data_IF_564470592485
#
_entry.id   IF_564470592485
#
_cell.length_a   1.000
_cell.length_b   1.000
_cell.length_c   1.000
_cell.angle_alpha   90.00
_cell.angle_beta   90.00
_cell.angle_gamma   90.00
#
_symmetry.space_group_name_H-M   'P 1'
#
loop_
_entity.id
_entity.type
_entity.pdbx_description
1 polymer ?
#
# COMPACT_ATOMS: atom_id res chain seq x y z
N UNK A 1 46.81 11.51 24.71
CA UNK A 1 45.44 10.81 23.78
C UNK A 1 44.09 11.44 24.12
N UNK A 2 43.55 12.53 23.22
CA UNK A 2 42.61 12.44 23.06
C UNK A 2 42.35 12.70 22.10
N UNK A 3 40.38 11.56 21.62
CA UNK A 3 39.70 11.17 20.63
C UNK A 3 39.73 12.46 19.72
N UNK A 4 39.82 12.19 18.20
CA UNK A 4 39.67 13.27 17.63
C UNK A 4 38.03 12.61 16.83
N UNK A 5 37.47 14.18 16.96
CA UNK A 5 35.95 13.56 16.54
C UNK A 5 35.93 13.52 15.05
N UNK A 6 35.55 12.61 14.56
CA UNK A 6 35.24 12.01 12.68
C UNK A 6 33.42 12.94 13.06
N UNK A 7 33.46 13.71 12.43
CA UNK A 7 32.79 14.63 11.95
C UNK A 7 31.12 13.85 11.35
N UNK A 8 29.92 13.94 12.52
CA UNK A 8 28.78 13.34 11.67
C UNK A 8 28.03 12.89 10.36
N UNK A 9 29.10 14.48 9.86
CA UNK A 9 28.60 14.32 8.21
C UNK A 9 29.07 12.98 7.25
N UNK A 10 29.83 12.09 7.57
CA UNK A 10 30.39 11.19 6.77
C UNK A 10 29.17 10.38 6.66
N UNK A 11 28.74 9.71 7.46
CA UNK A 11 28.02 8.94 7.52
C UNK A 11 26.58 8.85 6.93
N UNK A 12 25.78 10.41 6.16
CA UNK A 12 24.80 10.38 5.59
C UNK A 12 24.93 10.84 4.20
N UNK A 13 26.14 10.78 3.84
CA UNK A 13 26.04 11.08 2.55
C UNK A 13 25.49 10.70 1.31
N UNK A 14 24.76 11.42 0.55
CA UNK A 14 24.10 10.41 -0.98
C UNK A 14 25.87 10.14 -1.94
N UNK A 15 25.27 8.75 -2.52
CA UNK A 15 26.37 8.45 -3.71
C UNK A 15 26.13 9.84 -4.64
N UNK A 16 27.95 10.10 -5.68
CA UNK A 16 28.41 10.85 -6.03
C UNK A 16 28.68 12.42 -5.15
N UNK A 17 28.47 12.95 -3.54
CA UNK A 17 28.57 13.54 -3.04
C UNK A 17 29.98 13.66 -2.55
N UNK A 18 30.85 15.09 -3.00
CA UNK A 18 32.06 15.18 -2.70
C UNK A 18 32.42 16.15 -0.95
N UNK A 19 33.25 15.46 -0.48
CA UNK A 19 33.28 15.49 0.98
C UNK A 19 35.30 16.23 1.55
N UNK A 20 34.92 16.93 2.53
CA UNK A 20 36.98 17.32 2.61
C UNK A 20 36.81 16.77 4.11
N UNK A 21 37.77 15.55 3.80
CA UNK A 21 38.74 14.81 5.21
C UNK A 21 39.70 15.74 5.37
N UNK A 22 40.29 15.36 6.86
CA UNK A 22 41.19 15.92 7.77
C UNK A 22 42.64 15.54 7.03
N UNK A 23 42.25 13.89 6.99
CA UNK A 23 43.25 13.05 6.48
C UNK A 23 43.66 12.97 5.19
N UNK A 24 42.75 12.65 4.51
CA UNK A 24 42.57 12.13 2.50
C UNK A 24 42.22 13.39 1.90
N UNK A 25 42.22 14.45 2.37
CA UNK A 25 42.03 15.96 1.27
C UNK A 25 40.44 15.81 0.90
N UNK A 26 40.03 16.27 -0.52
CA UNK A 26 38.81 15.88 -1.25
C UNK A 26 39.10 14.18 -1.53
N UNK A 27 37.64 13.74 -0.98
CA UNK A 27 36.92 12.34 -1.21
C UNK A 27 35.85 12.80 -1.91
N UNK A 28 34.92 11.76 -2.74
CA UNK A 28 33.65 11.34 -3.03
C UNK A 28 33.31 10.33 -2.98
N UNK A 29 32.21 10.28 -2.45
CA UNK A 29 31.69 8.94 -2.34
C UNK A 29 31.51 8.06 -3.61
N UNK A 30 31.42 6.74 -3.61
CA UNK A 30 31.75 6.35 -4.50
C UNK A 30 31.30 4.77 -4.20
N UNK A 31 29.63 3.90 -4.45
CA UNK A 31 29.86 3.01 -3.94
C UNK A 31 29.59 3.03 -2.77
N UNK A 32 28.95 3.94 -2.36
CA UNK A 32 28.31 4.40 -0.62
C UNK A 32 29.75 4.05 0.08
N UNK A 33 30.91 4.23 -0.28
CA UNK A 33 32.40 4.47 0.73
C UNK A 33 33.38 5.85 0.11
N UNK A 34 33.81 6.37 1.07
CA UNK A 34 34.53 7.63 0.50
C UNK A 34 35.90 7.21 -0.11
N UNK A 35 36.05 7.91 -1.36
CA UNK A 35 37.04 7.24 -2.30
C UNK A 35 37.54 8.59 -2.34
N UNK A 36 39.08 8.75 -2.15
CA UNK A 36 39.95 9.67 -2.56
C UNK A 36 40.03 10.40 -4.13
N UNK A 37 39.90 11.80 -4.38
CA UNK A 37 39.67 12.12 -5.08
C UNK A 37 41.60 12.25 -5.83
N UNK A 38 41.88 11.79 -7.19
CA UNK A 38 43.24 12.44 -7.36
C UNK A 38 43.56 13.05 -8.55
N UNK A 39 44.67 14.16 -7.76
CA UNK A 39 44.99 15.33 -8.55
C UNK A 39 45.72 14.74 -10.19
N UNK A 40 45.59 15.24 -11.06
CA UNK A 40 46.09 14.68 -12.21
C UNK A 40 47.66 15.71 -12.59
N UNK A 41 48.76 14.63 -12.56
CA UNK A 41 49.77 14.77 -12.55
C UNK A 41 50.98 15.25 -13.76
N UNK A 42 51.29 16.36 -14.24
CA UNK A 42 52.23 16.50 -15.35
C UNK A 42 51.14 16.49 -16.77
N UNK A 43 51.38 15.18 -17.73
CA UNK A 43 50.67 15.05 -18.76
C UNK A 43 49.30 13.81 -18.99
N UNK A 44 49.68 13.55 -17.63
CA UNK A 44 48.65 12.14 -17.51
C UNK A 44 47.00 12.53 -17.59
N UNK A 45 46.21 11.08 -18.47
CA UNK A 45 44.77 11.32 -18.55
C UNK A 45 44.24 10.84 -16.75
N UNK A 46 44.97 10.60 -16.20
CA UNK A 46 44.42 9.97 -14.66
C UNK A 46 44.30 11.24 -13.79
N UNK A 47 43.33 11.10 -12.89
CA UNK A 47 42.68 12.36 -12.20
C UNK A 47 42.18 13.69 -12.76
N UNK A 48 41.54 14.78 -11.90
CA UNK A 48 41.25 15.79 -12.33
C UNK A 48 42.03 16.48 -12.10
N UNK A 49 41.79 18.09 -12.79
CA UNK A 49 43.04 18.83 -12.74
C UNK A 49 43.19 19.85 -11.55
N UNK A 50 44.01 20.64 -11.17
CA UNK A 50 43.97 21.08 -9.66
C UNK A 50 43.00 22.02 -9.57
N UNK A 51 42.78 22.96 -11.02
CA UNK A 51 41.80 23.84 -10.68
C UNK A 51 40.65 23.63 -10.09
N UNK A 52 39.71 22.23 -10.86
CA UNK A 52 38.79 21.47 -10.55
C UNK A 52 38.37 21.00 -9.16
N UNK A 53 39.48 20.16 -8.65
CA UNK A 53 39.57 19.97 -7.23
C UNK A 53 39.49 21.40 -6.47
N UNK A 54 40.70 22.32 -6.62
CA UNK A 54 39.79 23.56 -5.62
C UNK A 54 38.37 24.96 -6.06
N UNK A 55 37.88 24.19 -7.27
CA UNK A 55 36.73 24.49 -7.21
C UNK A 55 36.33 23.65 -6.89
N UNK A 56 35.83 22.51 -6.45
CA UNK A 56 35.06 21.77 -5.83
C UNK A 56 35.06 21.87 -4.67
N UNK A 57 36.17 21.97 -3.72
CA UNK A 57 36.48 22.30 -2.39
C UNK A 57 36.00 23.62 -2.02
N UNK A 58 35.72 24.70 -2.88
CA UNK A 58 35.09 25.33 -2.42
C UNK A 58 33.73 25.57 -2.84
N UNK A 59 33.24 24.69 -3.48
CA UNK A 59 31.81 24.53 -3.70
C UNK A 59 31.05 23.74 -2.38
N UNK A 60 31.70 22.89 -1.61
CA UNK A 60 31.48 21.84 -0.28
C UNK A 60 30.81 22.82 0.68
N UNK A 61 31.71 23.86 1.36
CA UNK A 61 31.01 24.79 2.05
C UNK A 61 29.59 25.88 1.65
N UNK A 62 29.69 25.54 0.54
CA UNK A 62 28.49 26.66 -0.03
C UNK A 62 27.46 25.92 -0.04
N UNK A 63 27.21 24.48 -0.65
CA UNK A 63 26.56 23.38 -0.54
C UNK A 63 26.04 23.25 1.10
N UNK A 64 26.83 22.90 1.83
CA UNK A 64 26.91 22.41 3.18
C UNK A 64 26.04 23.79 3.91
N UNK A 65 26.26 24.99 4.10
CA UNK A 65 25.52 26.38 4.82
C UNK A 65 24.62 26.49 3.74
N UNK A 66 24.18 25.92 1.93
CA UNK A 66 22.38 25.89 1.87
C UNK A 66 21.67 25.37 2.44
N UNK A 67 21.93 23.66 2.64
CA UNK A 67 21.60 22.69 3.70
C UNK A 67 21.02 22.94 4.45
N UNK A 68 22.51 23.59 5.32
CA UNK A 68 21.73 23.92 6.69
C UNK A 68 20.84 25.36 6.63
N UNK A 69 20.55 26.06 5.89
CA UNK A 69 19.62 27.59 6.16
C UNK A 69 18.38 26.35 5.34
N UNK A 70 18.60 26.52 4.93
CA UNK A 70 16.79 25.52 4.27
C UNK A 70 16.41 24.49 5.75
N UNK A 71 17.67 23.79 6.24
CA UNK A 71 16.71 22.95 7.57
C UNK A 71 16.89 23.63 8.92
N UNK A 72 17.14 24.86 9.11
CA UNK A 72 16.59 25.77 9.83
C UNK A 72 15.38 26.39 9.35
N UNK A 73 15.17 26.66 8.59
CA UNK A 73 14.12 27.13 8.03
C UNK A 73 12.40 26.09 7.80
N UNK A 74 12.76 24.92 7.52
CA UNK A 74 11.84 23.67 7.82
C UNK A 74 11.83 23.63 9.42
N UNK A 75 12.59 23.57 10.03
CA UNK A 75 12.35 23.76 11.10
C UNK A 75 11.85 24.75 12.31
N UNK A 76 11.76 25.98 11.77
CA UNK A 76 11.36 27.11 12.30
C UNK A 76 12.79 27.31 13.32
N UNK A 77 13.99 26.73 13.21
CA UNK A 77 14.53 27.90 14.03
C UNK A 77 15.42 28.64 13.26
N UNK A 78 16.51 29.45 14.40
CA UNK A 78 16.98 30.93 13.64
C UNK A 78 18.04 30.60 12.49
N UNK A 79 18.05 30.97 11.58
CA UNK A 79 18.55 30.61 10.23
C UNK A 79 19.29 31.70 10.08
N UNK A 80 19.76 33.07 10.45
CA UNK A 80 21.04 34.13 10.38
C UNK A 80 22.37 33.73 10.61
N UNK A 81 22.49 32.99 11.50
CA UNK A 81 24.26 32.77 11.32
C UNK A 81 24.72 31.52 10.14
N UNK A 82 23.24 30.78 9.74
CA UNK A 82 23.33 29.72 8.57
C UNK A 82 23.75 30.90 7.22
N UNK A 83 23.15 32.28 7.05
CA UNK A 83 23.15 32.80 6.39
C UNK A 83 24.26 33.51 5.95
N UNK A 84 24.95 33.73 7.25
CA UNK A 84 25.84 34.38 7.18
C UNK A 84 27.53 33.57 6.70
N UNK A 85 26.97 32.29 7.52
CA UNK A 85 27.83 31.39 6.69
C UNK A 85 28.27 31.32 5.57
N UNK A 86 26.92 31.18 4.80
CA UNK A 86 26.53 30.70 3.44
C UNK A 86 27.48 32.18 2.32
N UNK A 87 27.08 33.26 3.05
CA UNK A 87 27.60 35.04 2.18
C UNK A 87 28.95 34.64 2.37
N UNK A 88 29.78 34.15 3.59
CA UNK A 88 31.09 34.08 3.63
C UNK A 88 31.62 33.12 2.61
N UNK A 89 31.16 31.78 2.36
CA UNK A 89 31.53 30.88 1.63
C UNK A 89 31.71 31.35 0.09
N UNK A 90 30.11 32.42 -0.10
CA UNK A 90 29.53 32.32 -1.64
C UNK A 90 31.14 33.56 -1.99
N UNK A 91 30.85 34.61 -1.06
CA UNK A 91 31.71 35.30 -1.19
C UNK A 91 33.38 35.11 -1.82
N UNK A 92 33.51 34.13 -0.60
CA UNK A 92 34.94 33.68 -1.03
C UNK A 92 35.05 32.77 -2.56
N UNK A 93 33.91 32.34 -3.04
CA UNK A 93 33.85 31.85 -4.03
C UNK A 93 34.29 33.03 -4.85
N UNK A 94 33.25 33.89 -5.15
CA UNK A 94 32.83 34.42 -6.16
C UNK A 94 34.80 35.17 -6.24
N UNK A 95 35.58 35.53 -5.37
CA UNK A 95 36.24 36.18 -5.33
C UNK A 95 37.07 35.41 -6.09
N UNK A 96 37.37 34.15 -6.40
CA UNK A 96 38.34 33.12 -6.42
C UNK A 96 38.27 32.50 -7.70
N UNK A 97 36.87 32.76 -8.46
CA UNK A 97 36.56 32.14 -9.53
C UNK A 97 35.63 32.68 -10.52
N UNK A 98 35.01 33.89 -9.72
CA UNK A 98 34.04 34.34 -10.60
C UNK A 98 32.28 33.63 -9.97
N UNK A 99 31.88 34.11 -10.83
CA UNK A 99 30.32 33.67 -10.35
C UNK A 99 30.37 32.02 -10.40
N UNK A 100 29.60 31.02 -9.81
CA UNK A 100 29.08 29.99 -9.98
C UNK A 100 28.62 29.59 -11.32
N UNK A 101 27.28 30.66 -11.50
CA UNK A 101 26.66 29.72 -12.99
C UNK A 101 27.14 30.74 -14.12
N UNK A 102 28.45 31.01 -14.05
CA UNK A 102 29.44 31.03 -15.15
C UNK A 102 28.79 30.60 -16.44
N UNK A 103 28.48 30.99 -17.38
CA UNK A 103 28.33 29.98 -18.90
C UNK A 103 28.49 31.20 -20.04
N UNK A 104 29.92 30.34 -20.40
CA UNK A 104 30.39 30.28 -21.37
C UNK A 104 29.98 30.16 -22.83
N UNK A 105 29.70 31.09 -23.87
CA UNK A 105 29.07 30.36 -25.38
C UNK A 105 30.04 30.43 -26.04
N UNK A 106 30.33 29.74 -27.14
CA UNK A 106 31.02 29.18 -28.10
C UNK A 106 30.21 29.69 -29.47
N UNK A 107 30.07 29.73 -30.49
CA UNK A 107 29.77 29.52 -31.57
C UNK A 107 30.69 29.15 -32.54
N UNK A 108 30.36 27.43 -33.68
CA UNK A 108 31.73 27.39 -34.09
C UNK A 108 30.52 27.27 -35.62
N UNK A 109 30.78 27.82 -36.90
CA UNK A 109 30.20 27.58 -38.04
C UNK A 109 31.32 26.54 -38.91
N UNK A 110 30.46 25.63 -39.06
CA UNK A 110 31.20 24.57 -40.09
C UNK A 110 31.05 25.22 -41.77
N UNK A 111 32.59 25.72 -42.33
CA UNK A 111 32.52 25.83 -43.31
C UNK A 111 32.11 24.96 -44.33
N UNK A 112 32.06 24.14 -44.39
CA UNK A 112 31.42 23.35 -45.31
C UNK A 112 29.75 23.13 -45.63
N UNK A 113 29.07 23.04 -44.59
CA UNK A 113 27.30 22.43 -44.44
C UNK A 113 26.80 24.15 -43.98
N UNK A 114 27.53 25.26 -43.01
CA UNK A 114 26.86 26.83 -42.80
C UNK A 114 25.96 25.93 -41.50
N UNK A 115 25.95 25.05 -40.81
CA UNK A 115 25.86 25.26 -39.72
C UNK A 115 26.45 25.86 -38.40
N UNK A 116 25.35 26.31 -37.57
CA UNK A 116 26.28 27.46 -36.35
C UNK A 116 25.77 26.16 -35.34
N UNK A 117 27.46 25.59 -34.70
CA UNK A 117 26.90 24.99 -33.52
C UNK A 117 26.89 26.07 -32.16
N UNK A 118 26.26 26.03 -31.31
CA UNK A 118 26.49 27.42 -30.14
C UNK A 118 26.61 25.83 -28.93
N UNK A 119 27.70 26.32 -28.62
CA UNK A 119 28.32 25.20 -27.15
C UNK A 119 28.50 26.31 -25.98
N UNK A 120 27.79 25.86 -24.95
CA UNK A 120 27.54 26.29 -23.66
C UNK A 120 28.72 25.63 -22.75
N UNK A 121 29.15 26.29 -21.92
CA UNK A 121 30.33 25.68 -21.15
C UNK A 121 30.02 26.50 -19.36
N UNK A 122 29.87 25.68 -18.29
CA UNK A 122 30.13 26.02 -16.83
C UNK A 122 31.16 25.34 -16.52
N UNK A 123 31.97 26.51 -16.89
CA UNK A 123 33.73 25.91 -16.17
C UNK A 123 33.20 25.80 -14.45
N UNK A 124 32.75 26.37 -13.71
CA UNK A 124 32.30 26.45 -12.47
C UNK A 124 31.98 25.61 -11.91
N UNK A 125 30.69 24.90 -12.31
CA UNK A 125 29.68 24.42 -12.02
C UNK A 125 30.13 22.70 -12.67
N UNK A 126 30.75 22.81 -13.99
CA UNK A 126 31.03 21.13 -14.50
C UNK A 126 32.26 20.38 -14.05
N UNK A 127 32.80 21.00 -12.41
CA UNK A 127 33.72 20.27 -11.87
C UNK A 127 32.79 18.92 -10.75
N UNK A 128 31.78 19.74 -10.22
CA UNK A 128 31.04 19.62 -9.07
C UNK A 128 29.52 18.48 -9.85
N UNK A 129 29.12 18.52 -10.97
CA UNK A 129 28.08 18.03 -11.96
C UNK A 129 27.68 16.30 -10.72
N UNK A 130 28.73 16.15 -10.59
CA UNK A 130 28.65 14.60 -9.63
C UNK A 130 27.89 14.62 -8.41
N UNK A 131 28.13 15.32 -7.85
CA UNK A 131 26.89 15.90 -6.67
C UNK A 131 25.73 16.12 -6.65
N UNK A 132 25.33 15.12 -5.69
CA UNK A 132 23.41 15.72 -6.00
C UNK A 132 23.40 16.94 -5.74
N UNK A 133 23.52 17.74 -5.14
CA UNK A 133 23.39 18.96 -4.67
C UNK A 133 23.97 20.00 -5.43
N UNK A 134 24.51 20.06 -7.09
CA UNK A 134 25.21 20.75 -7.52
C UNK A 134 24.08 21.84 -8.01
N UNK A 135 22.85 21.14 -8.21
CA UNK A 135 21.83 22.36 -8.83
C UNK A 135 21.31 23.01 -7.63
N UNK A 136 21.50 22.69 -6.26
CA UNK A 136 21.29 23.25 -5.21
C UNK A 136 22.06 24.29 -5.14
N UNK A 137 23.52 23.94 -4.93
CA UNK A 137 24.07 25.07 -5.04
C UNK A 137 24.26 25.88 -6.10
N UNK A 138 23.93 25.88 -7.91
CA UNK A 138 22.97 26.36 -8.66
C UNK A 138 22.45 27.31 -8.77
N UNK A 139 21.38 27.03 -7.32
CA UNK A 139 20.15 27.85 -7.20
C UNK A 139 20.42 29.14 -6.40
N UNK A 140 21.09 29.28 -5.78
CA UNK A 140 21.41 30.50 -4.93
C UNK A 140 22.32 31.76 -5.77
N UNK A 141 22.45 31.86 -7.13
CA UNK A 141 22.83 32.78 -7.65
C UNK A 141 21.40 33.17 -9.32
N UNK A 142 21.13 33.94 -9.33
CA UNK A 142 20.62 34.79 -10.50
C UNK A 142 21.35 35.19 -11.38
N UNK A 143 21.94 34.61 -12.42
CA UNK A 143 22.58 34.71 -13.52
C UNK A 143 22.30 35.54 -14.73
N UNK A 144 23.30 37.14 -14.80
CA UNK A 144 22.44 37.64 -16.02
C UNK A 144 23.33 37.51 -17.26
N UNK A 145 23.28 36.81 -18.48
CA UNK A 145 23.99 36.38 -19.68
C UNK A 145 24.26 37.95 -20.17
N UNK A 146 23.74 38.70 -20.09
CA UNK A 146 23.88 40.26 -20.95
C UNK A 146 25.20 40.74 -20.03
N UNK A 147 24.86 40.75 -18.84
CA UNK A 147 25.51 41.75 -18.43
C UNK A 147 27.02 40.92 -17.33
N UNK A 148 27.13 39.57 -17.85
CA UNK A 148 28.06 38.53 -17.17
C UNK A 148 28.28 39.09 -15.48
N UNK A 149 27.31 39.04 -15.11
CA UNK A 149 26.83 39.49 -13.08
C UNK A 149 26.02 38.32 -12.73
N UNK A 150 26.46 37.61 -11.63
CA UNK A 150 25.38 36.92 -10.74
C UNK A 150 25.16 38.13 -9.52
N UNK A 151 24.15 38.03 -9.41
CA UNK A 151 23.07 38.56 -8.04
C UNK A 151 23.04 37.10 -7.18
N UNK A 152 23.26 37.36 -5.84
CA UNK A 152 22.66 36.75 -4.61
C UNK A 152 21.21 36.03 -5.09
N UNK A 153 20.49 35.07 -4.64
CA UNK A 153 19.44 35.00 -5.02
C UNK A 153 18.65 35.16 -3.30
N UNK A 154 17.32 35.08 -3.34
CA UNK A 154 16.79 35.00 -2.29
C UNK A 154 17.18 34.57 -1.27
N UNK A 155 17.80 33.40 -1.28
CA UNK A 155 17.75 32.33 0.11
C UNK A 155 19.01 33.25 1.26
N UNK A 156 19.63 34.19 0.42
CA UNK A 156 20.85 35.22 1.30
C UNK A 156 20.07 36.08 2.10
N UNK A 157 19.15 36.53 2.05
CA UNK A 157 17.95 37.88 2.55
C UNK A 157 16.93 37.43 3.10
N UNK A 158 16.08 36.41 2.84
CA UNK A 158 14.44 36.09 2.71
C UNK A 158 14.77 34.62 3.24
N UNK A 159 13.98 34.36 4.11
CA UNK A 159 12.63 33.25 4.25
C UNK A 159 12.38 32.24 2.90
N UNK A 160 13.08 31.34 1.80
CA UNK A 160 13.02 30.35 0.78
C UNK A 160 11.71 29.01 1.15
N UNK A 161 11.81 28.96 2.32
CA UNK A 161 10.97 27.66 2.72
C UNK A 161 10.03 27.99 4.01
N UNK A 162 8.76 28.06 3.75
CA UNK A 162 7.66 27.90 4.92
C UNK A 162 7.58 27.41 5.78
N UNK A 163 7.20 27.53 6.68
CA UNK A 163 6.56 26.18 7.93
C UNK A 163 5.42 25.99 7.26
N UNK A 164 4.81 24.38 7.52
CA UNK A 164 3.36 24.58 7.53
C UNK A 164 3.16 25.42 8.04
N UNK A 165 1.75 25.77 7.15
CA UNK A 165 0.93 26.81 7.73
C UNK A 165 -0.10 25.75 8.63
N UNK A 166 -0.39 26.21 9.86
CA UNK A 166 -1.04 25.54 10.83
C UNK A 166 -2.47 25.38 10.44
N UNK A 167 -3.39 24.00 10.16
CA UNK A 167 -4.58 24.11 9.55
C UNK A 167 -5.37 25.09 9.72
N UNK A 168 -6.56 25.50 9.55
CA UNK A 168 -7.32 26.40 9.50
C UNK A 168 -8.65 25.73 9.55
N UNK A 169 -9.14 25.45 11.25
CA UNK A 169 -9.78 24.69 11.79
C UNK A 169 -11.20 25.78 11.95
N UNK A 170 -12.99 25.34 10.85
CA UNK A 170 -13.90 26.10 10.89
C UNK A 170 -14.71 25.35 11.16
N UNK A 171 -14.74 24.14 11.30
CA UNK A 171 -15.97 23.06 11.65
C UNK A 171 -15.31 22.08 12.34
N UNK A 172 -16.19 21.21 12.40
CA UNK A 172 -16.06 19.75 12.99
C UNK A 172 -15.59 18.98 12.08
N UNK A 173 -15.81 19.21 11.43
CA UNK A 173 -14.94 17.79 9.67
C UNK A 173 -13.80 18.36 9.79
N UNK A 174 -13.49 19.89 9.46
CA UNK A 174 -11.95 20.05 9.67
C UNK A 174 -11.05 19.67 10.86
N UNK A 175 -12.20 19.68 12.29
CA UNK A 175 -10.68 19.22 13.32
C UNK A 175 -10.84 17.73 13.45
N UNK A 176 -11.69 16.89 12.72
CA UNK A 176 -11.84 15.25 12.54
C UNK A 176 -10.73 15.27 11.66
N UNK A 177 -10.58 15.69 10.20
CA UNK A 177 -9.25 15.64 9.61
C UNK A 177 -7.89 15.54 10.57
N UNK A 178 -8.20 16.53 11.24
CA UNK A 178 -6.55 16.91 11.51
C UNK A 178 -6.49 15.99 12.96
N UNK A 179 -7.89 15.80 13.93
CA UNK A 179 -7.35 14.64 15.07
C UNK A 179 -7.04 13.21 14.06
N UNK A 180 -7.79 13.01 13.11
CA UNK A 180 -7.20 11.62 12.26
C UNK A 180 -5.67 11.72 11.72
N UNK A 181 -5.01 12.44 11.13
CA UNK A 181 -3.81 13.14 10.60
C UNK A 181 -2.93 12.37 12.27
N UNK A 182 -3.20 13.62 13.32
CA UNK A 182 -1.98 13.71 14.26
C UNK A 182 -2.54 12.41 15.30
N UNK A 183 -3.51 11.57 15.44
CA UNK A 183 -3.94 10.60 16.34
C UNK A 183 -3.78 9.13 15.48
N UNK A 184 -5.05 9.39 14.16
CA UNK A 184 -4.85 7.93 13.50
C UNK A 184 -6.57 7.52 14.12
N UNK A 185 -7.10 8.06 14.66
CA UNK A 185 -8.06 7.33 15.39
C UNK A 185 -8.90 8.63 15.23
N UNK A 186 -10.78 8.67 15.23
CA UNK A 186 -11.66 9.42 16.06
C UNK A 186 -11.71 10.01 17.39
N UNK A 187 -11.78 11.03 17.71
CA UNK A 187 -11.26 11.00 19.24
C UNK A 187 -12.50 12.62 19.27
N UNK A 188 -13.24 12.40 19.81
CA UNK A 188 -14.69 13.69 20.01
C UNK A 188 -14.19 14.89 21.08
N UNK A 189 -13.48 13.96 22.17
CA UNK A 189 -13.02 15.05 22.86
C UNK A 189 -12.13 15.78 22.55
N UNK A 190 -10.90 15.29 21.60
CA UNK A 190 -9.90 16.43 21.54
C UNK A 190 -10.60 16.90 20.08
N UNK A 191 -11.53 16.44 19.33
CA UNK A 191 -11.94 17.51 17.95
C UNK A 191 -13.04 18.78 18.79
N UNK A 192 -13.50 18.19 20.42
CA UNK A 192 -14.02 19.42 20.52
C UNK A 192 -13.18 20.37 21.56
N UNK A 193 -11.63 20.04 21.68
CA UNK A 193 -11.05 21.12 22.62
C UNK A 193 -10.76 22.00 21.18
N UNK A 194 -10.47 21.26 20.08
CA UNK A 194 -9.79 22.38 18.77
C UNK A 194 -10.74 23.19 18.15
N UNK A 195 -12.46 22.82 18.59
CA UNK A 195 -13.52 23.39 17.76
C UNK A 195 -13.96 24.46 19.14
N UNK A 196 -13.39 24.59 20.34
CA UNK A 196 -14.10 25.05 21.90
C UNK A 196 -15.41 24.90 21.50
N UNK A 197 -16.03 23.50 21.81
CA UNK A 197 -17.19 22.82 22.02
C UNK A 197 -17.25 21.70 22.81
N UNK A 198 -18.18 21.95 23.16
CA UNK A 198 -18.59 20.45 24.28
C UNK A 198 -19.24 18.81 22.93
N UNK A 199 -18.34 17.80 23.45
CA UNK A 199 -18.18 16.61 22.82
C UNK A 199 -19.53 15.90 22.44
N UNK A 200 -20.64 16.40 23.31
CA UNK A 200 -21.90 15.96 22.50
C UNK A 200 -22.52 16.29 21.41
N UNK A 201 -21.81 18.06 21.32
CA UNK A 201 -22.38 18.76 20.03
C UNK A 201 -21.55 18.55 19.18
N UNK A 202 -20.46 17.99 19.13
CA UNK A 202 -19.09 17.74 18.24
C UNK A 202 -20.11 16.38 17.74
N UNK A 203 -19.85 15.44 18.42
CA UNK A 203 -20.93 14.43 17.84
C UNK A 203 -21.86 14.46 17.39
N UNK A 204 -22.85 15.55 17.52
CA UNK A 204 -24.18 15.53 16.58
C UNK A 204 -24.39 16.38 15.27
N UNK A 205 -22.88 17.07 15.37
CA UNK A 205 -22.50 17.90 14.27
C UNK A 205 -22.15 16.57 13.31
N UNK A 206 -20.95 16.17 13.52
CA UNK A 206 -20.57 14.85 12.67
C UNK A 206 -21.49 14.30 12.20
N UNK A 207 -22.39 14.01 13.58
CA UNK A 207 -23.73 13.00 12.60
C UNK A 207 -23.48 11.54 12.25
N UNK A 208 -23.37 11.08 10.93
CA UNK A 208 -23.17 9.73 10.11
C UNK A 208 -21.81 9.69 9.88
N UNK A 209 -20.71 10.95 9.81
CA UNK A 209 -19.52 11.22 9.39
C UNK A 209 -18.67 9.89 10.75
N UNK A 210 -19.43 9.63 11.79
CA UNK A 210 -18.51 9.11 12.61
C UNK A 210 -20.07 7.99 13.18
N UNK A 211 -19.00 6.72 13.65
CA UNK A 211 -19.94 5.62 14.27
C UNK A 211 -18.98 5.47 15.90
N UNK A 212 -20.01 4.82 17.01
CA UNK A 212 -19.41 4.17 18.57
C UNK A 212 -19.43 2.78 17.85
N UNK A 213 -18.44 2.61 18.12
CA UNK A 213 -17.88 0.62 18.14
C UNK A 213 -18.71 0.00 18.90
N UNK A 214 -19.27 -0.76 18.50
CA UNK A 214 -20.04 -1.76 20.03
C UNK A 214 -19.13 -2.58 21.10
N UNK A 215 -18.18 -2.78 20.62
CA UNK A 215 -17.21 -4.23 21.37
C UNK A 215 -16.19 -3.02 22.37
N UNK A 216 -16.06 -1.93 22.24
CA UNK A 216 -15.28 -1.17 23.27
C UNK A 216 -15.44 0.10 23.19
N UNK A 217 -16.65 0.69 22.70
CA UNK A 217 -17.44 2.20 22.51
C UNK A 217 -16.33 3.46 22.06
N UNK A 218 -15.28 2.73 21.47
CA UNK A 218 -14.57 3.70 20.27
C UNK A 218 -15.41 4.19 19.13
N UNK A 219 -14.45 5.56 19.04
CA UNK A 219 -15.48 6.21 18.00
C UNK A 219 -14.53 5.84 16.38
N UNK A 220 -15.30 5.19 15.33
CA UNK A 220 -14.37 5.23 13.70
C UNK A 220 -15.06 6.03 12.88
N UNK A 221 -14.25 6.33 12.02
CA UNK A 221 -15.07 6.81 10.74
C UNK A 221 -16.19 6.01 9.91
N UNK A 222 -17.22 6.81 9.19
CA UNK A 222 -18.51 6.07 8.60
C UNK A 222 -17.60 5.20 7.57
N UNK A 223 -16.21 5.26 6.84
CA UNK A 223 -15.96 4.57 6.06
C UNK A 223 -15.39 3.34 6.88
N UNK A 224 -14.73 3.50 7.94
CA UNK A 224 -13.92 2.20 8.57
C UNK A 224 -14.93 1.33 9.29
N UNK A 225 -16.47 2.05 9.59
CA UNK A 225 -17.46 1.30 10.43
C UNK A 225 -18.21 0.88 10.05
N UNK A 226 -18.61 1.30 8.67
CA UNK A 226 -19.88 0.80 7.28
C UNK A 226 -18.85 -0.04 6.60
N UNK A 227 -17.88 -0.99 7.14
CA UNK A 227 -16.94 -1.37 5.84
C UNK A 227 -16.48 -3.11 6.84
N UNK A 228 -16.68 -3.79 6.32
CA UNK A 228 -15.86 -5.10 6.83
C UNK A 228 -16.92 -6.22 7.14
N UNK A 229 -17.07 -7.19 7.89
CA UNK A 229 -18.00 -7.95 7.92
C UNK A 229 -19.74 -7.36 8.39
N UNK A 230 -20.75 -6.79 7.46
CA UNK A 230 -21.73 -6.12 7.78
C UNK A 230 -23.10 -6.34 8.54
N UNK A 231 -22.80 -7.87 7.84
CA UNK A 231 -24.09 -8.08 8.48
C UNK A 231 -24.20 -9.20 9.92
N UNK A 232 -22.76 -9.24 10.15
CA UNK A 232 -22.40 -9.91 11.59
C UNK A 232 -22.51 -8.28 12.61
N UNK A 233 -22.06 -7.24 12.03
CA UNK A 233 -22.12 -6.16 12.45
C UNK A 233 -23.48 -5.41 13.05
N UNK A 234 -24.37 -5.80 12.12
CA UNK A 234 -25.67 -5.12 12.21
C UNK A 234 -26.31 -6.24 13.01
N UNK A 235 -26.78 -7.27 13.29
CA UNK A 235 -26.92 -8.51 14.07
C UNK A 235 -26.17 -7.94 15.41
N UNK A 236 -25.26 -7.80 15.72
CA UNK A 236 -24.36 -6.97 17.04
C UNK A 236 -25.31 -5.69 16.92
N UNK A 237 -25.05 -4.67 16.22
CA UNK A 237 -25.69 -3.55 16.49
C UNK A 237 -27.57 -3.42 16.65
N UNK A 238 -28.25 -4.41 16.11
CA UNK A 238 -29.67 -4.40 16.79
C UNK A 238 -29.90 -4.72 18.19
N UNK A 239 -28.74 -5.85 18.62
CA UNK A 239 -28.48 -6.89 20.07
C UNK A 239 -28.15 -5.71 20.85
N UNK A 240 -27.31 -4.51 20.20
CA UNK A 240 -27.05 -3.50 21.23
C UNK A 240 -27.93 -2.74 21.45
N UNK A 241 -28.62 -1.90 20.41
CA UNK A 241 -30.18 -1.12 20.01
C UNK A 241 -31.15 -1.38 21.03
N UNK A 242 -31.12 -2.86 21.42
CA UNK A 242 -32.14 -3.45 22.37
C UNK A 242 -32.05 -3.09 24.09
N UNK A 243 -30.87 -2.69 24.10
CA UNK A 243 -30.14 -2.24 25.15
C UNK A 243 -30.22 -0.89 25.14
N UNK A 244 -29.16 -0.29 24.74
CA UNK A 244 -29.01 1.23 24.43
C UNK A 244 -29.61 1.54 22.89
N UNK A 245 -30.54 2.25 23.12
CA UNK A 245 -31.17 3.28 22.23
C UNK A 245 -30.06 3.82 21.29
N UNK A 246 -28.96 4.68 21.71
CA UNK A 246 -28.16 5.50 21.31
C UNK A 246 -27.72 4.84 19.56
N UNK A 247 -27.29 3.72 19.96
CA UNK A 247 -27.39 2.47 19.01
C UNK A 247 -28.04 2.31 17.66
N UNK A 248 -29.16 3.30 17.53
CA UNK A 248 -30.53 3.13 16.96
C UNK A 248 -30.02 3.58 15.23
N UNK A 249 -28.76 4.42 15.18
CA UNK A 249 -28.13 5.65 14.23
C UNK A 249 -27.22 4.41 13.40
N UNK A 250 -26.40 3.52 14.13
CA UNK A 250 -25.85 2.35 13.31
C UNK A 250 -26.23 1.34 13.20
N UNK A 251 -27.54 0.86 13.91
CA UNK A 251 -28.46 -0.43 12.98
C UNK A 251 -29.21 0.26 11.62
N UNK A 252 -29.76 1.19 11.13
CA UNK A 252 -29.95 2.09 10.11
C UNK A 252 -29.11 2.45 8.97
N UNK A 253 -27.60 2.74 9.72
CA UNK A 253 -26.67 2.79 8.70
C UNK A 253 -26.11 1.50 7.81
N UNK A 254 -25.90 0.63 9.05
CA UNK A 254 -25.65 -0.62 8.38
C UNK A 254 -26.39 -1.45 8.02
N UNK A 255 -27.83 -1.10 8.04
CA UNK A 255 -29.06 -1.71 7.07
C UNK A 255 -29.21 -0.82 5.47
N UNK A 256 -28.37 -0.09 5.30
CA UNK A 256 -27.88 0.81 3.88
C UNK A 256 -27.30 0.32 3.06
N UNK A 257 -26.16 -0.79 4.07
CA UNK A 257 -24.84 -0.42 3.19
C UNK A 257 -24.84 -2.77 2.40
N UNK A 258 -25.86 -3.12 3.45
CA UNK A 258 -26.31 -4.76 3.42
C UNK A 258 -25.69 -5.11 1.63
N UNK A 259 -24.79 -5.88 1.70
CA UNK A 259 -24.41 -6.44 0.27
C UNK A 259 -25.92 -7.21 -0.23
N UNK A 260 -26.32 -6.83 -1.55
CA UNK A 260 -27.36 -7.90 -2.31
C UNK A 260 -27.00 -9.29 -2.16
N UNK A 261 -27.96 -9.54 -1.69
CA UNK A 261 -28.29 -11.24 -0.98
C UNK A 261 -27.87 -11.98 -3.09
N UNK A 262 -27.09 -12.66 -2.89
CA UNK A 262 -26.67 -13.60 -3.76
C UNK A 262 -27.97 -14.44 -4.29
N UNK A 263 -28.33 -14.77 -5.35
CA UNK A 263 -29.19 -15.57 -5.62
C UNK A 263 -29.05 -17.14 -5.73
N UNK A 264 -29.98 -18.65 -5.51
CA UNK A 264 -28.89 -19.70 -5.69
C UNK A 264 -28.19 -19.68 -6.90
N UNK A 265 -28.85 -19.65 -7.95
CA UNK A 265 -28.29 -19.24 -9.01
C UNK A 265 -26.88 -18.69 -9.29
N UNK A 266 -26.33 -18.23 -8.25
CA UNK A 266 -24.68 -17.68 -8.06
C UNK A 266 -24.48 -18.26 -7.18
N UNK A 267 -24.57 -18.89 -6.66
CA UNK A 267 -24.41 -20.21 -5.29
C UNK A 267 -23.62 -20.99 -5.67
N UNK A 268 -22.84 -21.95 -5.69
CA UNK A 268 -22.31 -22.96 -6.15
C UNK A 268 -22.22 -23.98 -4.74
N UNK A 269 -22.82 -24.32 -4.70
CA UNK A 269 -23.19 -25.98 -3.35
C UNK A 269 -22.44 -26.87 -3.75
N UNK A 270 -21.00 -26.87 -3.11
CA UNK A 270 -20.33 -28.48 -3.22
C UNK A 270 -20.78 -29.24 -2.22
N UNK A 271 -20.44 -30.64 -2.33
CA UNK A 271 -20.40 -31.68 -1.48
C UNK A 271 -19.42 -31.28 -0.59
N UNK A 272 -19.35 -31.55 0.67
CA UNK A 272 -18.10 -30.83 1.58
C UNK A 272 -18.31 -29.34 2.01
N UNK A 273 -18.64 -28.57 1.03
CA UNK A 273 -19.07 -26.91 1.24
C UNK A 273 -18.72 -26.59 3.25
N UNK A 274 -18.30 -26.13 3.70
CA UNK A 274 -18.27 -26.04 5.19
C UNK A 274 -19.37 -25.39 5.79
N UNK A 275 -20.12 -24.87 4.98
CA UNK A 275 -21.45 -24.16 5.24
C UNK A 275 -22.68 -25.43 4.82
N UNK A 276 -23.20 -26.30 4.15
CA UNK A 276 -23.63 -27.21 3.73
C UNK A 276 -24.33 -28.05 5.21
N UNK A 277 -25.29 -27.53 5.70
CA UNK A 277 -25.43 -28.52 6.82
C UNK A 277 -25.49 -29.74 6.63
N UNK A 278 -24.61 -30.58 7.81
CA UNK A 278 -24.73 -32.14 7.46
C UNK A 278 -26.88 -32.93 7.27
N UNK A 279 -27.46 -32.62 7.91
CA UNK A 279 -28.78 -33.21 7.81
C UNK A 279 -29.25 -32.98 6.33
N UNK A 280 -28.61 -31.94 5.45
CA UNK A 280 -29.26 -31.95 3.85
C UNK A 280 -28.62 -32.47 3.23
N UNK A 281 -27.27 -33.31 3.86
CA UNK A 281 -26.43 -34.24 2.97
C UNK A 281 -27.20 -35.95 3.47
N UNK A 282 -27.87 -36.04 4.55
CA UNK A 282 -28.33 -37.50 4.93
C UNK A 282 -29.56 -37.24 4.27
N UNK A 283 -30.65 -36.33 3.84
CA UNK A 283 -31.65 -35.95 3.80
C UNK A 283 -31.37 -36.57 2.24
N UNK A 284 -30.21 -35.66 1.10
CA UNK A 284 -30.42 -36.12 -0.17
C UNK A 284 -29.98 -37.63 -0.39
N UNK A 285 -28.90 -38.39 0.40
CA UNK A 285 -28.78 -39.68 0.07
C UNK A 285 -30.22 -40.61 0.43
N UNK A 286 -31.00 -40.19 1.79
CA UNK A 286 -32.21 -41.05 1.73
C UNK A 286 -33.45 -40.51 0.88
N UNK A 287 -33.45 -39.60 0.01
CA UNK A 287 -34.39 -39.24 -1.09
C UNK A 287 -33.66 -40.00 -2.21
N UNK A 288 -32.60 -39.98 -2.49
CA UNK A 288 -31.68 -40.29 -4.38
C UNK A 288 -31.15 -41.49 -3.93
N UNK A 289 -31.06 -42.10 -2.73
CA UNK A 289 -30.44 -43.46 -2.67
C UNK A 289 -31.49 -44.57 -1.93
N UNK A 290 -31.81 -44.32 -1.24
CA UNK A 290 -33.02 -44.35 -0.39
C UNK A 290 -32.50 -45.44 0.84
N UNK A 291 -31.20 -44.64 1.18
CA UNK A 291 -30.59 -45.55 2.56
C UNK A 291 -30.33 -44.64 3.70
N UNK A 292 -30.44 -44.57 4.86
CA UNK A 292 -30.15 -43.88 6.22
C UNK A 292 -28.93 -44.24 6.56
N UNK A 293 -28.23 -43.25 6.52
CA UNK A 293 -26.96 -42.55 6.50
C UNK A 293 -26.37 -41.80 8.24
N UNK A 294 -25.64 -41.65 8.77
CA UNK A 294 -25.04 -40.74 9.73
C UNK A 294 -23.69 -39.89 8.89
N UNK A 295 -23.60 -38.55 9.46
CA UNK A 295 -22.68 -37.66 8.67
C UNK A 295 -22.18 -37.08 10.12
N UNK A 296 -20.87 -36.73 10.52
CA UNK A 296 -20.50 -36.18 11.20
C UNK A 296 -19.39 -35.04 10.73
N UNK A 297 -19.49 -33.88 10.77
CA UNK A 297 -18.83 -32.40 10.00
C UNK A 297 -18.27 -31.96 12.02
N UNK A 298 -16.72 -31.98 11.47
CA UNK A 298 -15.69 -31.23 12.07
C UNK A 298 -15.63 -29.79 11.48
N UNK A 299 -16.06 -28.61 11.69
CA UNK A 299 -16.16 -27.45 11.02
C UNK A 299 -14.31 -26.97 10.81
N UNK A 300 -13.46 -27.09 12.93
CA UNK A 300 -12.70 -26.59 12.97
C UNK A 300 -11.42 -27.48 12.05
N UNK A 301 -11.96 -28.14 11.36
CA UNK A 301 -10.95 -29.78 10.56
C UNK A 301 -10.77 -29.73 9.51
N UNK A 302 -12.28 -29.24 8.81
CA UNK A 302 -12.70 -28.78 8.06
C UNK A 302 -12.94 -30.79 6.91
N UNK A 303 -13.40 -31.54 8.35
CA UNK A 303 -13.29 -33.11 7.79
C UNK A 303 -14.62 -33.48 8.18
N UNK A 304 -15.15 -34.73 7.36
CA UNK A 304 -16.58 -35.17 7.31
C UNK A 304 -16.32 -36.45 7.39
N UNK A 305 -16.79 -37.09 8.58
CA UNK A 305 -16.87 -38.55 8.92
C UNK A 305 -18.76 -39.27 8.02
N UNK A 306 -18.53 -40.01 7.62
CA UNK A 306 -19.60 -40.74 6.76
C UNK A 306 -19.59 -42.24 7.14
N UNK A 307 -20.95 -42.56 8.13
CA UNK A 307 -21.40 -43.66 8.54
C UNK A 307 -22.41 -44.60 7.43
N UNK A 308 -22.01 -45.15 6.25
CA UNK A 308 -23.18 -45.20 5.13
C UNK A 308 -22.79 -46.69 5.01
N UNK A 309 -22.41 -47.85 5.48
CA UNK A 309 -22.42 -49.28 5.52
C UNK A 309 -23.27 -49.70 4.62
N UNK A 310 -24.58 -49.17 4.84
CA UNK A 310 -26.03 -49.79 4.02
C UNK A 310 -25.85 -50.13 2.24
N UNK A 311 -25.14 -48.65 2.28
CA UNK A 311 -24.46 -48.78 0.68
C UNK A 311 -23.91 -49.47 0.32
N UNK A 312 -22.15 -50.36 0.97
CA UNK A 312 -22.25 -51.26 0.41
C UNK A 312 -22.94 -53.05 -0.09
N UNK A 313 -24.16 -52.44 0.45
CA UNK A 313 -24.81 -54.09 0.44
C UNK A 313 -26.38 -53.75 -0.30
N UNK A 314 -26.56 -52.53 -0.99
CA UNK A 314 -27.43 -52.25 -1.42
C UNK A 314 -27.13 -51.88 -3.20
N UNK A 315 -27.99 -52.66 -4.22
CA UNK A 315 -27.44 -52.57 -5.72
C UNK A 315 -27.47 -50.72 -6.08
N UNK A 316 -28.25 -50.27 -5.27
CA UNK A 316 -28.39 -49.14 -5.98
C UNK A 316 -26.92 -48.30 -5.07
N UNK A 317 -26.41 -48.80 -4.38
CA UNK A 317 -24.96 -48.38 -3.61
C UNK A 317 -23.76 -49.01 -4.34
N UNK A 318 -23.60 -50.12 -4.78
CA UNK A 318 -22.94 -51.01 -5.86
C UNK A 318 -22.96 -50.60 -6.92
N UNK A 319 -24.01 -50.65 -7.60
CA UNK A 319 -23.88 -50.07 -8.83
C UNK A 319 -24.70 -49.03 -9.63
N UNK A 320 -25.88 -48.12 -9.05
CA UNK A 320 -26.23 -47.52 -9.73
C UNK A 320 -25.45 -46.02 -9.02
N UNK A 321 -24.72 -45.91 -8.22
CA UNK A 321 -24.16 -44.72 -7.56
C UNK A 321 -23.08 -45.05 -7.00
N UNK A 322 -22.37 -46.40 -7.39
CA UNK A 322 -21.15 -46.81 -7.29
C UNK A 322 -20.44 -47.52 -8.29
N UNK A 323 -19.70 -48.34 -6.96
CA UNK A 323 -19.27 -49.49 -7.90
C UNK A 323 -18.56 -50.44 -7.21
N UNK A 324 -18.82 -51.89 -7.20
CA UNK A 324 -18.61 -53.12 -6.36
C UNK A 324 -17.11 -53.14 -5.76
N UNK A 325 -16.29 -52.53 -6.26
CA UNK A 325 -15.16 -51.85 -5.50
C UNK A 325 -14.83 -50.74 -4.91
N UNK A 326 -15.96 -49.82 -4.98
CA UNK A 326 -15.82 -48.53 -4.22
C UNK A 326 -17.06 -48.02 -4.36
N UNK A 327 -18.16 -48.68 -2.99
CA UNK A 327 -19.17 -48.37 -3.34
C UNK A 327 -19.99 -47.10 -3.16
N UNK A 328 -21.13 -45.91 -3.16
CA UNK A 328 -21.41 -44.85 -2.86
C UNK A 328 -20.96 -44.47 -1.40
N UNK A 329 -21.19 -44.95 -0.54
CA UNK A 329 -21.06 -44.45 0.77
C UNK A 329 -19.68 -44.19 0.82
N UNK A 330 -18.88 -44.57 0.22
CA UNK A 330 -17.00 -44.32 0.21
C UNK A 330 -16.71 -43.39 -0.84
N UNK A 331 -17.64 -43.36 -2.06
CA UNK A 331 -17.28 -42.18 -2.88
C UNK A 331 -18.83 -41.05 -2.42
N UNK A 332 -19.17 -40.75 -1.65
CA UNK A 332 -19.54 -39.89 -0.42
C UNK A 332 -18.53 -39.26 0.25
N UNK A 333 -17.97 -39.91 0.77
CA UNK A 333 -16.79 -39.72 1.93
C UNK A 333 -15.89 -38.99 1.53
N UNK A 334 -15.46 -39.73 -0.32
CA UNK A 334 -14.43 -38.84 -1.02
C UNK A 334 -14.55 -38.10 -1.60
N UNK A 335 -16.32 -37.37 -1.92
CA UNK A 335 -17.15 -36.17 -1.91
C UNK A 335 -16.57 -35.28 -1.21
N UNK A 336 -17.21 -35.29 -0.03
CA UNK A 336 -17.20 -34.65 1.14
C UNK A 336 -15.63 -34.14 1.23
N UNK A 337 -14.51 -34.92 1.70
CA UNK A 337 -14.04 -34.36 1.73
C UNK A 337 -12.56 -34.30 0.68
N UNK A 338 -13.24 -33.59 -0.54
CA UNK A 338 -12.11 -33.58 -1.74
C UNK A 338 -11.20 -34.18 -2.35
N UNK A 339 -11.43 -35.89 -2.10
CA UNK A 339 -10.63 -36.77 -2.37
C UNK A 339 -11.09 -37.55 -3.75
N UNK A 340 -10.58 -37.82 -4.33
CA UNK A 340 -10.49 -38.77 -5.59
C UNK A 340 -10.57 -39.87 -5.41
N UNK A 341 -11.27 -41.36 -6.26
CA UNK A 341 -11.07 -42.88 -5.91
C UNK A 341 -9.94 -42.88 -6.60
N UNK A 342 -9.23 -43.82 -5.98
CA UNK A 342 -8.57 -44.68 -6.44
C UNK A 342 -8.09 -46.22 -6.19
N UNK A 343 -8.29 -46.95 -7.33
CA UNK A 343 -8.37 -48.78 -6.77
C UNK A 343 -7.53 -48.79 -7.73
N UNK A 344 -6.53 -49.93 -6.31
CA UNK A 344 -5.69 -50.80 -6.86
C UNK A 344 -6.05 -52.27 -7.16
N UNK A 345 -5.46 -52.68 -7.92
CA UNK A 345 -4.86 -54.32 -7.47
C UNK A 345 -3.49 -54.74 -7.15
N UNK A 346 -3.90 -55.70 -6.36
CA UNK A 346 -2.78 -56.70 -6.20
C UNK A 346 -2.07 -57.88 -6.62
N UNK A 347 -0.91 -57.67 -7.55
CA UNK A 347 -0.54 -58.93 -7.90
C UNK A 347 0.28 -59.30 -6.93
N UNK A 348 0.41 -60.78 -7.12
CA UNK A 348 1.44 -61.41 -6.49
C UNK A 348 2.78 -61.92 -7.10
N UNK A 349 3.70 -61.86 -7.04
CA UNK A 349 5.05 -62.30 -7.56
C UNK A 349 5.81 -62.85 -6.68
N UNK A 350 5.42 -64.19 -7.25
CA UNK A 350 6.24 -64.81 -6.09
C UNK A 350 6.35 -64.48 -4.19
N UNK A 351 7.12 -64.45 -3.40
CA UNK A 351 7.16 -64.15 -2.26
C UNK A 351 6.85 -62.56 -2.14
N UNK A 352 6.25 -61.55 -3.13
CA UNK A 352 6.45 -60.14 -3.24
C UNK A 352 4.79 -59.51 -3.49
N UNK A 353 4.47 -58.61 -2.94
CA UNK A 353 3.02 -58.12 -3.59
C UNK A 353 3.36 -57.06 -3.44
N UNK A 354 2.92 -56.19 -4.90
CA UNK A 354 2.94 -55.22 -5.70
C UNK A 354 1.36 -54.65 -5.84
N UNK A 355 1.11 -53.59 -5.63
CA UNK A 355 -0.48 -52.70 -5.96
C UNK A 355 0.25 -51.58 -7.31
N UNK A 356 -1.11 -52.48 -8.00
CA UNK A 356 -0.84 -51.31 -9.10
C UNK A 356 -2.40 -50.63 -9.42
N UNK A 357 -2.14 -49.16 -10.10
CA UNK A 357 -3.66 -48.74 -10.01
C UNK A 357 -4.00 -49.14 -11.52
N UNK A 358 -5.27 -49.53 -10.96
CA UNK A 358 -6.76 -50.28 -11.91
C UNK A 358 -7.11 -49.47 -12.42
N UNK A 359 -6.73 -48.41 -13.98
CA UNK A 359 -7.30 -47.36 -14.08
C UNK A 359 -8.85 -47.54 -14.69
N UNK A 360 -9.03 -49.15 -15.10
CA UNK A 360 -10.70 -49.29 -15.57
C UNK A 360 -11.85 -48.81 -14.68
N UNK A 361 -11.04 -49.63 -13.36
CA UNK A 361 -12.16 -49.08 -12.18
C UNK A 361 -12.61 -48.17 -11.39
N UNK A 362 -10.63 -47.39 -11.29
CA UNK A 362 -10.86 -45.92 -11.42
C UNK A 362 -11.58 -45.14 -11.76
N UNK A 363 -11.50 -45.29 -13.23
CA UNK A 363 -12.43 -44.27 -13.70
C UNK A 363 -14.08 -44.74 -13.85
N UNK A 364 -14.19 -45.94 -14.06
CA UNK A 364 -15.97 -45.95 -13.40
C UNK A 364 -15.83 -45.26 -12.47
N UNK A 365 -15.18 -45.75 -10.80
CA UNK A 365 -15.26 -44.57 -9.71
C UNK A 365 -15.55 -43.64 -9.89
N UNK A 366 -14.67 -42.49 -10.57
CA UNK A 366 -14.32 -41.24 -11.10
C UNK A 366 -16.05 -40.82 -11.79
N UNK A 367 -16.33 -41.56 -12.59
CA UNK A 367 -18.12 -41.27 -13.11
C UNK A 367 -18.71 -41.39 -12.41
N UNK A 368 -18.84 -42.35 -11.24
CA UNK A 368 -20.16 -42.44 -10.38
C UNK A 368 -19.96 -41.41 -9.23
N UNK A 369 -18.72 -41.05 -9.04
CA UNK A 369 -18.60 -39.75 -8.24
C UNK A 369 -18.91 -38.58 -8.88
N UNK A 370 -18.60 -38.15 -10.02
CA UNK A 370 -19.23 -37.52 -11.01
C UNK A 370 -20.60 -37.23 -10.85
N UNK A 371 -21.25 -38.34 -10.89
CA UNK A 371 -22.94 -38.54 -10.84
C UNK A 371 -23.37 -37.92 -9.32
N UNK A 372 -22.54 -38.29 -8.40
CA UNK A 372 -23.01 -37.96 -7.22
C UNK A 372 -22.95 -36.56 -7.23
N UNK A 373 -21.76 -36.05 -7.27
CA UNK A 373 -21.69 -34.56 -6.99
C UNK A 373 -22.95 -33.93 -7.90
N UNK A 374 -23.07 -34.47 -9.20
CA UNK A 374 -23.92 -33.81 -10.48
C UNK A 374 -25.26 -33.79 -9.18
N UNK A 375 -25.67 -34.90 -9.17
CA UNK A 375 -26.98 -35.12 -8.70
C UNK A 375 -27.54 -34.54 -7.09
N UNK A 376 -26.32 -34.13 -6.55
CA UNK A 376 -26.71 -33.04 -5.00
C UNK A 376 -26.73 -31.36 -5.87
N UNK A 377 -25.92 -31.18 -6.67
CA UNK A 377 -25.99 -29.99 -7.01
C UNK A 377 -27.42 -29.33 -7.40
N UNK A 378 -28.26 -30.47 -8.22
CA UNK A 378 -29.15 -30.02 -8.87
C UNK A 378 -30.30 -30.51 -7.66
N UNK A 379 -30.18 -31.47 -6.86
CA UNK A 379 -31.18 -31.75 -5.48
C UNK A 379 -31.28 -30.26 -4.55
N UNK A 380 -29.96 -30.33 -4.22
CA UNK A 380 -29.84 -29.24 -3.12
C UNK A 380 -30.73 -27.89 -3.56
N UNK A 381 -30.95 -27.44 -4.44
CA UNK A 381 -32.10 -26.52 -5.47
C UNK A 381 -33.63 -26.51 -6.02
N UNK A 382 -33.69 -27.70 -5.61
CA UNK A 382 -34.81 -28.61 -6.37
C UNK A 382 -36.27 -28.17 -5.59
N UNK A 383 -35.85 -27.85 -3.93
CA UNK A 383 -37.13 -27.51 -3.01
C UNK A 383 -36.86 -26.28 -2.30
N UNK A 384 -38.30 -25.25 -2.69
CA UNK A 384 -37.82 -23.89 -2.57
C UNK A 384 -37.76 -23.87 -1.35
N UNK A 385 -38.19 -24.56 -0.06
CA UNK A 385 -37.84 -23.95 1.08
C UNK A 385 -36.58 -24.61 1.47
N UNK A 386 -36.11 -25.35 0.98
CA UNK A 386 -34.83 -25.84 1.19
C UNK A 386 -33.66 -24.47 0.81
N UNK A 387 -34.22 -24.09 -0.27
CA UNK A 387 -33.35 -23.26 -1.62
C UNK A 387 -33.31 -21.93 -0.97
N UNK A 388 -34.64 -21.55 -0.10
CA UNK A 388 -34.00 -19.94 0.47
C UNK A 388 -33.67 -19.75 1.58
N UNK A 389 -33.76 -21.32 2.36
CA UNK A 389 -33.37 -21.44 4.14
C UNK A 389 -31.65 -21.34 3.63
N UNK A 390 -31.04 -22.34 2.73
CA UNK A 390 -29.71 -22.45 2.06
C UNK A 390 -28.93 -21.19 1.77
N UNK A 391 -29.69 -20.20 0.51
CA UNK A 391 -28.81 -19.20 0.06
C UNK A 391 -29.03 -18.53 1.51
N UNK A 392 -29.67 -18.04 2.57
CA UNK A 392 -30.00 -17.18 3.74
C UNK A 392 -28.40 -17.24 4.24
N UNK A 393 -28.10 -18.57 4.68
CA UNK A 393 -27.21 -19.38 5.53
C UNK A 393 -26.05 -19.24 4.82
N UNK A 394 -25.89 -18.89 3.27
CA UNK A 394 -24.80 -18.73 2.50
C UNK A 394 -24.44 -17.45 2.54
N UNK A 395 -25.53 -16.26 2.36
CA UNK A 395 -25.80 -14.73 2.39
C UNK A 395 -24.73 -14.55 3.69
N UNK A 396 -25.55 -15.16 5.21
CA UNK A 396 -24.93 -14.69 6.42
C UNK A 396 -23.42 -15.14 6.71
N UNK A 397 -22.74 -15.92 5.96
CA UNK A 397 -21.45 -16.37 6.09
C UNK A 397 -20.58 -15.75 5.36
N UNK A 398 -21.22 -15.86 4.29
CA UNK A 398 -19.88 -15.58 2.99
C UNK A 398 -20.24 -14.10 2.32
N UNK A 399 -21.33 -13.57 1.82
CA UNK A 399 -21.88 -12.55 1.34
C UNK A 399 -21.96 -11.21 2.18
N UNK A 400 -20.60 -11.07 3.11
CA UNK A 400 -20.97 -10.00 4.49
C UNK A 400 -19.87 -9.61 4.21
N UNK A 401 -19.31 -8.96 3.49
CA UNK A 401 -18.05 -8.18 3.21
C UNK A 401 -18.21 -7.32 2.32
N UNK A 402 -17.85 -5.77 3.09
CA UNK A 402 -18.10 -4.58 2.34
C UNK A 402 -17.12 -3.78 2.25
N UNK A 403 -15.99 -3.91 0.90
CA UNK A 403 -15.01 -2.95 0.52
C UNK A 403 -14.70 -1.58 1.33
N UNK A 404 -14.27 -1.53 1.97
CA UNK A 404 -13.29 0.11 2.58
C UNK A 404 -13.90 1.30 1.53
N UNK A 405 -14.60 1.87 1.45
CA UNK A 405 -14.63 3.32 0.48
C UNK A 405 -14.64 4.27 0.75
N UNK A 406 -13.63 4.86 0.41
CA UNK A 406 -13.15 6.62 1.06
C UNK A 406 -14.03 7.35 0.41
N UNK A 407 -14.77 7.80 0.90
CA UNK A 407 -14.91 9.19 0.25
C UNK A 407 -14.49 10.55 0.90
N UNK A 408 -14.18 11.71 0.50
CA UNK A 408 -12.92 13.03 0.01
C UNK A 408 -14.16 14.11 0.22
N UNK A 409 -15.61 13.59 -0.08
CA UNK A 409 -16.20 15.03 -0.37
C UNK A 409 -16.29 15.85 0.27
N UNK A 410 -16.21 15.27 1.89
CA UNK A 410 -16.24 16.84 3.30
C UNK A 410 -14.69 17.50 3.08
N UNK A 411 -13.71 16.81 2.82
CA UNK A 411 -12.68 17.73 2.75
C UNK A 411 -12.55 19.59 2.59
N UNK A 412 -12.72 20.40 3.11
CA UNK A 412 -11.94 21.58 2.63
C UNK A 412 -11.03 21.74 2.59
N UNK A 413 -10.05 21.57 1.82
CA UNK A 413 -8.66 21.70 1.51
C UNK A 413 -8.17 23.53 1.82
N UNK A 414 -7.94 24.14 3.27
CA UNK A 414 -7.71 25.77 2.61
C UNK A 414 -6.37 25.54 2.25
N UNK A 415 -5.78 26.46 1.60
CA UNK A 415 -3.92 26.72 0.91
C UNK A 415 -4.18 25.78 -0.56
N UNK A 416 -5.16 25.53 -1.18
CA UNK A 416 -4.97 25.57 -2.53
C UNK A 416 -5.86 26.48 -3.09
N UNK A 417 -5.28 27.51 -4.06
CA UNK A 417 -5.27 28.44 -5.07
C UNK A 417 -6.42 28.41 -5.45
N UNK A 418 -7.19 29.46 -4.81
CA UNK A 418 -8.51 29.59 -5.57
C UNK A 418 -9.13 29.37 -7.20
N UNK A 419 -8.04 29.37 -7.81
CA UNK A 419 -8.15 28.45 -9.55
C UNK A 419 -8.01 27.25 -9.69
N UNK A 420 -8.05 26.26 -8.67
CA UNK A 420 -8.06 25.10 -8.76
C UNK A 420 -9.71 24.48 -7.78
N UNK A 421 -10.30 23.65 -8.41
CA UNK A 421 -11.02 23.11 -7.74
C UNK A 421 -10.38 21.90 -8.14
N UNK A 422 -10.44 20.88 -6.78
CA UNK A 422 -9.65 19.33 -6.64
C UNK A 422 -11.30 18.71 -7.33
N UNK A 423 -10.04 17.44 -8.22
CA UNK A 423 -11.64 16.21 -8.46
C UNK A 423 -12.25 15.27 -7.18
N UNK A 424 -12.55 14.64 -7.42
CA UNK A 424 -13.58 14.04 -6.30
C UNK A 424 -12.12 12.98 -6.21
N UNK A 425 -11.80 12.52 -7.01
CA UNK A 425 -10.85 11.16 -7.59
C UNK A 425 -9.88 11.66 -6.82
N UNK A 426 -8.70 12.81 -6.29
CA UNK A 426 -7.95 13.42 -5.61
C UNK A 426 -8.27 13.35 -3.98
N UNK A 427 -9.36 14.06 -4.16
CA UNK A 427 -10.30 13.77 -2.55
C UNK A 427 -9.97 12.75 -1.92
N UNK A 428 -10.79 11.61 -2.38
CA UNK A 428 -10.90 10.77 -1.98
C UNK A 428 -9.35 9.95 -1.70
N UNK A 429 -8.24 10.37 -2.54
CA UNK A 429 -7.04 9.86 -2.80
C UNK A 429 -6.27 10.56 -1.35
N UNK A 430 -6.54 11.37 -1.02
CA UNK A 430 -6.42 12.60 0.34
C UNK A 430 -6.84 11.64 1.84
N UNK A 431 -8.12 11.56 1.55
CA UNK A 431 -8.98 11.03 2.74
C UNK A 431 -8.61 9.85 2.79
N UNK A 432 -7.90 8.87 1.68
CA UNK A 432 -7.67 7.29 2.37
C UNK A 432 -5.97 7.54 2.69
N UNK A 433 -5.28 8.41 2.62
CA UNK A 433 -3.95 9.06 3.06
C UNK A 433 -4.32 9.02 4.53
N UNK A 434 -5.35 9.98 4.83
CA UNK A 434 -5.70 10.77 6.48
C UNK A 434 -6.41 9.68 7.15
N UNK A 435 -7.30 9.17 6.70
CA UNK A 435 -8.11 8.11 7.23
C UNK A 435 -7.19 6.28 7.68
N UNK A 436 -6.69 6.03 6.66
CA UNK A 436 -5.70 5.18 6.62
C UNK A 436 -3.81 4.68 7.11
N UNK A 437 -3.31 6.40 7.36
CA UNK A 437 -2.02 6.65 7.22
C UNK A 437 -1.59 6.05 5.91
N UNK A 438 -0.01 5.55 5.30
CA UNK A 438 0.86 4.95 4.59
C UNK A 438 -0.25 4.13 3.54
N UNK A 439 -0.39 5.13 2.73
CA UNK A 439 -1.17 4.42 1.55
C UNK A 439 -0.61 4.10 0.13
N UNK A 440 -0.58 3.50 -0.74
CA UNK A 440 0.29 3.63 -2.07
C UNK A 440 -1.04 3.69 -2.87
N UNK A 441 -0.86 5.33 -3.56
CA UNK A 441 -1.75 5.11 -4.63
C UNK A 441 -0.81 5.20 -5.63
N UNK A 442 -1.81 4.25 -6.74
CA UNK A 442 -1.42 4.12 -7.81
C UNK A 442 -2.68 4.66 -9.00
N UNK A 443 -2.51 6.09 -9.82
CA UNK A 443 -2.92 6.77 -10.63
C UNK A 443 -2.64 6.29 -12.09
N UNK A 444 -3.14 6.69 -12.97
CA UNK A 444 -3.02 6.73 -14.48
C UNK A 444 -2.23 7.57 -14.80
N UNK A 445 -1.05 7.76 -15.08
CA UNK A 445 0.05 8.75 -15.68
C UNK A 445 -0.65 10.02 -16.66
N UNK A 446 -0.44 11.44 -16.13
CA UNK A 446 -1.40 12.32 -16.56
C UNK A 446 -2.40 12.73 -15.78
N UNK A 447 -2.96 12.23 -14.47
CA UNK A 447 -3.68 12.93 -13.50
C UNK A 447 -3.44 13.98 -12.26
N UNK A 448 -2.74 14.30 -12.40
CA UNK A 448 -1.90 15.40 -11.43
C UNK A 448 -1.17 15.17 -10.47
N UNK A 449 0.22 13.98 -10.43
CA UNK A 449 0.77 13.39 -9.89
C UNK A 449 1.81 14.33 -9.61
N UNK A 450 2.31 15.49 -10.18
CA UNK A 450 3.36 16.10 -9.70
C UNK A 450 2.91 16.73 -8.17
N UNK A 451 1.64 17.20 -7.75
CA UNK A 451 1.57 18.12 -6.92
C UNK A 451 1.94 16.95 -5.54
N UNK A 452 1.25 15.79 -5.71
CA UNK A 452 1.52 14.86 -4.06
C UNK A 452 2.61 14.11 -3.96
N UNK A 453 3.87 14.48 -4.74
CA UNK A 453 5.07 13.90 -4.23
C UNK A 453 6.48 14.82 -3.65
N UNK A 454 5.90 15.44 -2.28
CA UNK A 454 6.46 16.27 -1.70
C UNK A 454 6.80 15.68 -0.21
N UNK A 455 6.92 14.02 -0.04
CA UNK A 455 7.82 14.29 1.01
C UNK A 455 7.94 12.12 1.33
N UNK A 456 9.12 12.27 1.37
CA UNK A 456 9.83 10.73 1.63
C UNK A 456 10.38 9.62 0.60
N UNK A 457 11.10 9.83 -0.25
CA UNK A 457 11.67 8.69 -1.10
C UNK A 457 12.68 7.32 0.50
N UNK A 458 11.77 6.47 0.38
CA UNK A 458 12.87 5.49 0.91
C UNK A 458 12.60 3.88 -0.18
N UNK A 459 13.40 3.70 -1.23
CA UNK A 459 13.39 2.82 -2.11
C UNK A 459 13.66 1.33 -1.52
N UNK A 460 12.91 0.41 -1.74
CA UNK A 460 13.13 -0.79 -1.68
C UNK A 460 13.42 -1.41 -3.08
N UNK A 461 14.65 -1.65 -3.58
CA UNK A 461 14.96 -2.40 -4.88
C UNK A 461 14.24 -3.74 -4.91
N UNK A 462 13.22 -3.95 -5.60
CA UNK A 462 12.51 -5.12 -6.04
C UNK A 462 13.69 -6.24 -7.00
N UNK A 463 14.30 -6.89 -6.30
CA UNK A 463 15.04 -8.45 -7.09
C UNK A 463 13.98 -9.24 -7.89
N UNK A 464 14.70 -9.74 -9.31
CA UNK A 464 13.67 -10.37 -10.09
C UNK A 464 14.66 -11.51 -10.16
N UNK A 465 13.97 -12.84 -9.83
CA UNK A 465 14.24 -13.88 -9.65
C UNK A 465 13.31 -14.97 -10.51
N UNK A 466 13.23 -15.42 -11.21
CA UNK A 466 12.73 -16.24 -12.61
C UNK A 466 12.92 -17.38 -11.63
N UNK A 467 11.98 -18.31 -11.66
CA UNK A 467 11.48 -19.64 -11.81
C UNK A 467 9.72 -19.91 -11.93
#
# INVERSE_FOLDING_TARGET
MPAQSDSSASRTAREGSYLLDSRHGLTQILDGQPVAVRLRKGRSADGIPEKHARIIQRLIPIRDAVREVLKCQELDRPWKDAQVRLRIAWSKFVRAFGPINTTVVSTAEDDETGEVRETHRRPNLQPFLDDPDCWLVASIEDNDLESDTAKPGPIFTERVIAPPAPPVITSAADALAVVLNERGHVDPDHIAELVHRDADHVIAELGSAIFRDLSGGSWQTADAYLSGAVRSKLAAAEAAAALDPAYGRNVRALQEVQPADLQPSDITARLGAPWSPAADIVAFVKETMGAEIRIHHMPELASWTVEARQLGWMAAGTSEWGTERRHAGQLLSDALNSSVPQIFDTIKDGDSERRVLNVVDTEAAKEKLSKIKTAFQNWIWSDPDRTDRLARVYNDRFNNIVPRAFDGSHLKLPGTSGAFVLYEHQKRGIWRIIASGATYLAHAVGAGKDDDDGSRDHGTTASRAGR
#
